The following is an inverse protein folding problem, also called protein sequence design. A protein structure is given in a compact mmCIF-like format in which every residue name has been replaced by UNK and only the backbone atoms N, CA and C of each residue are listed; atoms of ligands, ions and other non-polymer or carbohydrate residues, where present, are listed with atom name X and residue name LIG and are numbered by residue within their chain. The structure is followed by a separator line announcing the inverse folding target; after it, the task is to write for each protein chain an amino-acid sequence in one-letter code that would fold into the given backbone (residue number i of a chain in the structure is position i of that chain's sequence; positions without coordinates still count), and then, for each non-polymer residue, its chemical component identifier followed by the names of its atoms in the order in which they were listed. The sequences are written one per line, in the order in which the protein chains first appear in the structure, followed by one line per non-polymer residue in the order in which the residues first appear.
data_IF_368792926678
#
_entry.id   IF_368792926678
#
_cell.length_a   1.000
_cell.length_b   1.000
_cell.length_c   1.000
_cell.angle_alpha   90.00
_cell.angle_beta   90.00
_cell.angle_gamma   90.00
#
_symmetry.space_group_name_H-M   'P 1'
#
loop_
_entity.id
_entity.type
_entity.pdbx_description
1 polymer ?
#
# COMPACT_ATOMS: atom_id res chain seq x y z
N UNK A 1 31.18 21.50 -11.15
CA UNK A 1 29.80 21.49 -11.04
C UNK A 1 29.53 22.78 -10.02
N UNK A 2 28.43 23.32 -9.88
CA UNK A 2 28.31 24.74 -9.04
C UNK A 2 27.54 24.36 -7.85
N UNK A 3 27.97 25.06 -7.21
CA UNK A 3 27.71 24.80 -5.16
C UNK A 3 26.04 24.63 -5.96
N UNK A 4 25.20 25.33 -6.43
CA UNK A 4 23.70 25.32 -6.27
C UNK A 4 23.08 24.12 -6.62
N UNK A 5 23.62 23.37 -7.81
CA UNK A 5 23.51 22.26 -8.01
C UNK A 5 23.39 20.91 -6.68
N UNK A 6 24.65 21.03 -6.07
CA UNK A 6 24.72 20.21 -4.95
C UNK A 6 23.82 20.87 -3.48
N UNK A 7 23.24 21.85 -3.90
CA UNK A 7 22.47 21.97 -2.63
C UNK A 7 21.18 21.86 -2.66
N UNK A 8 20.87 22.05 -4.26
CA UNK A 8 19.58 21.73 -4.90
C UNK A 8 19.14 20.21 -4.68
N UNK A 9 20.35 19.34 -4.82
CA UNK A 9 20.63 17.75 -4.77
C UNK A 9 20.29 17.34 -3.19
N UNK A 10 20.73 18.10 -2.19
CA UNK A 10 20.92 17.62 -1.02
C UNK A 10 19.85 17.94 -0.34
N UNK A 11 18.95 19.00 -0.47
CA UNK A 11 17.50 19.41 -0.21
C UNK A 11 16.58 18.43 -0.79
N UNK A 12 16.44 18.11 -2.11
CA UNK A 12 15.68 16.82 -3.14
C UNK A 12 15.94 15.73 -2.61
N UNK A 13 16.68 15.22 -2.08
CA UNK A 13 17.26 14.14 -1.49
C UNK A 13 16.82 13.86 0.25
N UNK A 14 17.18 15.11 0.77
CA UNK A 14 16.36 15.24 2.20
C UNK A 14 14.82 15.25 2.55
N UNK A 15 14.26 15.55 1.35
CA UNK A 15 13.16 15.26 1.04
C UNK A 15 12.21 14.09 0.13
N UNK A 16 13.10 13.44 0.14
CA UNK A 16 12.92 11.95 -0.33
C UNK A 16 13.44 10.90 0.32
N UNK A 17 14.06 11.54 1.49
CA UNK A 17 14.84 10.55 2.06
C UNK A 17 13.76 9.56 3.26
N UNK A 18 12.55 10.08 3.42
CA UNK A 18 11.24 9.11 3.80
C UNK A 18 11.17 7.84 2.97
N UNK A 19 10.99 8.23 1.69
CA UNK A 19 10.97 6.79 0.38
C UNK A 19 12.04 5.96 1.11
N UNK A 20 13.34 6.38 0.90
CA UNK A 20 14.48 5.30 0.79
C UNK A 20 14.15 4.81 2.37
N UNK A 21 14.23 5.20 3.74
CA UNK A 21 13.71 4.73 4.83
C UNK A 21 12.42 3.81 5.11
N UNK A 22 11.61 4.16 4.24
CA UNK A 22 10.29 3.35 3.62
C UNK A 22 10.74 2.33 3.50
N UNK A 23 11.09 2.40 1.69
CA UNK A 23 11.75 0.98 0.99
C UNK A 23 12.76 0.01 1.83
N UNK A 24 13.10 0.79 2.57
CA UNK A 24 14.44 -0.20 3.07
C UNK A 24 13.73 -0.24 4.36
N UNK A 25 12.95 -0.08 5.26
CA UNK A 25 12.36 -1.12 6.22
C UNK A 25 11.62 -2.09 5.68
N UNK A 26 10.52 -2.11 4.52
CA UNK A 26 10.34 -2.66 4.08
C UNK A 26 11.09 -3.83 3.36
N UNK A 27 11.86 -3.42 2.84
CA UNK A 27 13.40 -4.50 2.48
C UNK A 27 13.72 -5.11 3.77
N UNK A 28 14.53 -5.24 4.89
CA UNK A 28 14.52 -5.27 6.07
C UNK A 28 13.80 -6.37 6.30
N UNK A 29 12.35 -5.96 6.91
CA UNK A 29 11.00 -6.90 6.74
C UNK A 29 11.10 -8.20 5.68
N UNK A 30 11.29 -7.74 4.53
CA UNK A 30 11.14 -9.26 3.92
C UNK A 30 12.50 -10.06 4.05
N UNK A 31 13.23 -9.68 4.64
CA UNK A 31 14.84 -10.52 4.48
C UNK A 31 15.07 -10.99 5.60
N UNK A 32 14.05 -10.56 6.93
CA UNK A 32 14.16 -11.04 8.47
C UNK A 32 13.75 -12.78 8.10
N UNK A 33 14.67 -13.33 8.94
CA UNK A 33 14.53 -14.82 9.50
C UNK A 33 13.03 -15.02 10.13
N UNK A 34 12.60 -15.81 10.00
CA UNK A 34 11.28 -16.16 10.11
C UNK A 34 10.96 -16.14 11.64
N UNK A 35 11.88 -16.32 12.26
CA UNK A 35 11.59 -16.63 14.18
C UNK A 35 11.49 -14.97 14.37
N UNK A 36 12.53 -13.97 14.13
CA UNK A 36 12.33 -12.96 14.10
C UNK A 36 10.76 -12.31 13.44
N UNK A 37 10.83 -12.49 12.54
CA UNK A 37 10.05 -11.87 11.81
C UNK A 37 8.22 -11.96 12.14
N UNK A 38 8.24 -13.48 13.18
CA UNK A 38 7.16 -13.88 14.02
C UNK A 38 6.92 -12.88 15.18
N UNK A 39 8.06 -12.85 15.55
CA UNK A 39 8.00 -11.70 16.40
C UNK A 39 7.39 -10.44 16.26
N UNK A 40 8.13 -9.86 15.25
CA UNK A 40 8.06 -8.63 14.91
C UNK A 40 6.85 -8.56 14.02
N UNK A 41 5.90 -8.84 13.61
CA UNK A 41 4.41 -9.48 12.85
C UNK A 41 3.58 -8.19 13.42
N UNK A 42 3.30 -8.57 14.88
CA UNK A 42 2.42 -7.61 15.15
C UNK A 42 2.99 -5.94 15.42
N UNK A 43 3.93 -5.43 15.85
CA UNK A 43 4.64 -4.50 15.88
C UNK A 43 4.76 -3.97 14.37
N UNK A 44 5.04 -4.37 13.29
CA UNK A 44 5.15 -4.00 12.05
C UNK A 44 4.15 -3.70 11.36
N UNK A 45 2.93 -4.83 11.72
CA UNK A 45 1.11 -4.62 11.30
C UNK A 45 0.16 -3.74 11.63
N UNK A 46 1.14 -3.33 13.17
CA UNK A 46 0.20 -2.20 14.01
C UNK A 46 0.89 -1.01 13.40
N UNK A 47 2.11 -0.56 13.18
CA UNK A 47 3.02 0.63 12.48
C UNK A 47 2.59 0.69 10.91
N UNK A 48 2.60 -0.57 10.21
CA UNK A 48 1.75 -0.18 8.63
C UNK A 48 0.69 0.08 8.75
N UNK A 49 -0.10 -0.72 9.20
CA UNK A 49 -1.79 -0.54 9.57
C UNK A 49 -2.14 1.07 9.62
N UNK A 50 -1.58 1.39 10.82
CA UNK A 50 -1.12 3.15 11.34
C UNK A 50 -0.92 3.83 9.90
N UNK A 51 0.42 3.45 9.63
CA UNK A 51 0.40 4.64 7.94
C UNK A 51 -0.32 4.42 7.10
N UNK A 52 -1.06 3.56 6.68
CA UNK A 52 -1.98 3.24 5.43
C UNK A 52 -3.26 4.00 6.02
N UNK A 53 -3.87 4.01 7.34
CA UNK A 53 -4.60 4.76 8.16
C UNK A 53 -4.57 6.33 8.00
N UNK A 54 -3.46 6.75 8.35
CA UNK A 54 -2.67 8.04 8.51
C UNK A 54 -2.96 8.52 7.21
N UNK A 55 -2.81 8.16 6.01
CA UNK A 55 -2.59 8.73 4.72
C UNK A 55 -4.37 8.58 4.27
N UNK A 56 -4.91 7.32 4.64
CA UNK A 56 -6.81 7.08 4.30
C UNK A 56 -7.87 7.98 4.77
N UNK A 57 -7.03 8.72 6.16
CA UNK A 57 -8.11 9.01 7.11
C UNK A 57 -8.63 10.67 6.88
N UNK A 58 -7.38 11.13 6.86
CA UNK A 58 -6.54 13.01 6.20
C UNK A 58 -7.73 13.10 5.49
N UNK A 59 -7.42 12.15 4.10
CA UNK A 59 -8.46 12.60 2.88
C UNK A 59 -9.92 12.42 2.96
N UNK A 60 -10.10 11.50 3.74
CA UNK A 60 -11.82 11.06 3.91
C UNK A 60 -12.28 12.30 4.95
N UNK A 61 -11.38 12.79 6.20
CA UNK A 61 -12.08 13.50 7.19
C UNK A 61 -12.16 14.98 6.09
N UNK A 62 -11.53 15.23 5.28
CA UNK A 62 -11.24 16.96 4.38
C UNK A 62 -12.75 16.90 3.62
N UNK A 63 -12.54 15.45 2.75
CA UNK A 63 -13.91 15.25 2.29
C UNK A 63 -15.52 15.80 2.88
N UNK A 64 -15.57 15.26 3.80
CA UNK A 64 -16.75 14.59 4.87
C UNK A 64 -16.52 16.61 5.12
N UNK A 65 -15.50 16.78 5.47
CA UNK A 65 -15.88 18.46 5.97
C UNK A 65 -16.71 19.01 4.94
N UNK A 66 -15.94 19.13 3.95
CA UNK A 66 -16.31 20.15 2.58
C UNK A 66 -17.89 19.59 2.40
N UNK A 67 -18.28 18.47 2.00
CA UNK A 67 -19.58 17.89 2.16
C UNK A 67 -20.21 18.78 3.23
N UNK A 68 -20.12 18.35 4.35
CA UNK A 68 -20.82 18.58 5.34
C UNK A 68 -21.37 20.37 5.71
N UNK A 69 -20.34 20.87 5.14
CA UNK A 69 -20.01 22.68 5.06
C UNK A 69 -20.45 22.99 4.34
N UNK A 70 -21.58 22.24 3.27
CA UNK A 70 -22.45 22.57 2.18
C UNK A 70 -23.79 21.73 2.56
N UNK A 71 -24.02 21.36 3.17
CA UNK A 71 -25.64 20.69 3.97
C UNK A 71 -25.91 20.80 5.23
N UNK A 72 -24.92 21.70 5.93
CA UNK A 72 -24.79 21.45 7.39
C UNK A 72 -24.46 22.85 8.04
N UNK A 73 -25.47 23.48 8.53
CA UNK A 73 -25.13 24.64 9.52
C UNK A 73 -23.99 24.13 10.48
N UNK A 74 -23.18 25.06 10.92
CA UNK A 74 -21.46 24.94 11.27
C UNK A 74 -22.26 24.40 12.65
N UNK A 75 -23.81 25.33 13.48
CA UNK A 75 -23.77 25.41 14.57
C UNK A 75 -24.30 23.82 15.15
N UNK A 76 -24.56 23.10 14.05
CA UNK A 76 -25.71 21.83 14.45
C UNK A 76 -24.93 20.77 14.77
N UNK A 77 -24.99 20.00 15.94
CA UNK A 77 -24.14 18.83 16.69
C UNK A 77 -24.28 17.32 15.79
N UNK A 78 -24.78 17.49 14.90
CA UNK A 78 -24.60 16.50 13.79
C UNK A 78 -23.32 16.91 12.92
N UNK A 79 -23.13 18.43 12.55
CA UNK A 79 -22.46 18.61 11.90
C UNK A 79 -20.72 17.72 12.76
N UNK A 80 -20.61 17.87 13.98
CA UNK A 80 -19.67 17.99 14.46
C UNK A 80 -19.11 16.28 14.57
N UNK A 81 -20.48 15.03 15.17
CA UNK A 81 -20.70 13.88 15.26
C UNK A 81 -20.15 13.02 13.75
N UNK A 82 -20.71 14.00 12.91
CA UNK A 82 -20.46 13.36 11.06
C UNK A 82 -19.25 13.24 11.01
N UNK A 83 -18.50 14.74 11.16
CA UNK A 83 -17.29 14.96 10.50
C UNK A 83 -16.00 13.86 10.52
N UNK A 84 -16.14 13.02 11.51
CA UNK A 84 -15.46 11.71 11.50
C UNK A 84 -15.44 10.54 12.71
N UNK A 85 -16.63 10.37 12.41
CA UNK A 85 -17.84 9.36 13.38
C UNK A 85 -16.66 8.06 13.30
N UNK A 86 -16.86 7.57 14.98
CA UNK A 86 -16.07 5.89 15.47
C UNK A 86 -16.05 5.22 14.34
N UNK A 87 -17.55 4.92 13.59
CA UNK A 87 -17.73 4.16 12.57
C UNK A 87 -16.81 4.30 11.95
N UNK A 88 -16.01 5.31 11.10
CA UNK A 88 -15.20 5.98 9.69
C UNK A 88 -14.26 5.45 10.24
N UNK A 89 -13.49 5.56 11.78
CA UNK A 89 -12.30 5.39 12.28
C UNK A 89 -11.94 4.06 12.16
N UNK A 90 -12.90 2.88 12.81
CA UNK A 90 -12.94 1.46 12.69
C UNK A 90 -13.16 0.71 11.43
N UNK A 91 -13.78 2.11 10.51
CA UNK A 91 -13.79 1.25 9.21
C UNK A 91 -12.64 1.23 8.83
N UNK A 92 -11.72 2.44 8.36
CA UNK A 92 -10.74 2.90 7.90
C UNK A 92 -9.23 2.07 8.87
N UNK A 93 -9.83 1.84 9.70
CA UNK A 93 -8.32 1.25 10.72
C UNK A 93 -8.44 -0.11 10.46
N UNK A 94 -9.77 -1.00 10.40
CA UNK A 94 -9.65 -2.19 9.83
C UNK A 94 -9.29 -2.73 8.49
N UNK A 95 -9.54 -1.86 7.66
CA UNK A 95 -8.99 -1.72 5.74
C UNK A 95 -7.51 -1.33 5.98
N UNK A 96 -7.02 -0.66 6.86
CA UNK A 96 -5.55 -0.57 6.85
C UNK A 96 -5.04 -1.64 7.42
N UNK A 97 -5.51 -2.32 8.60
CA UNK A 97 -4.84 -3.80 8.95
C UNK A 97 -5.06 -4.40 8.10
N UNK A 98 -5.84 -4.80 7.52
CA UNK A 98 -6.36 -6.23 6.41
C UNK A 98 -5.08 -5.52 5.12
N UNK A 99 -4.92 -4.27 4.49
CA UNK A 99 -3.98 -4.22 3.78
C UNK A 99 -3.04 -4.13 4.04
N UNK A 100 -2.55 -3.81 5.56
CA UNK A 100 -1.14 -3.94 5.88
C UNK A 100 -0.45 -5.63 6.31
N UNK A 101 -1.18 -6.30 6.54
CA UNK A 101 -1.25 -7.26 7.03
C UNK A 101 -0.98 -8.40 5.58
N UNK A 102 -1.91 -7.66 4.55
CA UNK A 102 -1.69 -8.32 3.03
C UNK A 102 -0.48 -7.76 2.65
N UNK A 103 0.21 -6.79 2.80
CA UNK A 103 1.34 -6.37 2.15
C UNK A 103 2.19 -6.90 2.75
N UNK A 104 2.46 -6.98 4.54
CA UNK A 104 3.71 -7.57 5.15
C UNK A 104 3.88 -9.23 4.67
N UNK A 105 2.82 -9.93 4.34
CA UNK A 105 2.42 -11.47 3.86
C UNK A 105 3.34 -11.32 2.30
N UNK A 106 2.72 -10.72 1.85
CA UNK A 106 3.39 -10.93 0.26
C UNK A 106 4.85 -10.03 0.21
N UNK A 107 5.29 -9.43 1.25
CA UNK A 107 6.48 -9.12 0.72
C UNK A 107 7.85 -9.84 0.95
N UNK A 108 6.72 -10.99 1.68
CA UNK A 108 8.04 -12.11 2.32
C UNK A 108 7.81 -13.08 1.12
N UNK A 109 6.75 -13.43 0.37
CA UNK A 109 6.60 -14.50 -0.30
C UNK A 109 7.22 -13.89 -2.07
N UNK A 110 7.54 -12.33 -2.15
CA UNK A 110 8.10 -11.46 -3.79
C UNK A 110 8.99 -11.73 -4.29
N UNK A 111 9.53 -12.17 -5.48
CA UNK A 111 10.41 -12.71 -6.19
C UNK A 111 11.03 -11.50 -5.95
N UNK A 112 12.55 -11.59 -5.93
CA UNK A 112 13.75 -10.50 -5.73
C UNK A 112 13.44 -9.62 -7.32
N UNK A 113 13.09 -9.88 -8.47
CA UNK A 113 12.92 -9.10 -9.55
C UNK A 113 11.95 -8.12 -8.92
N UNK A 114 10.69 -7.99 -8.44
CA UNK A 114 9.54 -7.23 -8.22
C UNK A 114 10.06 -6.51 -7.32
N UNK A 115 11.29 -6.07 -6.31
CA UNK A 115 11.54 -4.97 -5.45
C UNK A 115 11.93 -3.91 -7.05
N UNK A 116 12.67 -4.41 -7.72
CA UNK A 116 13.00 -3.34 -8.97
C UNK A 116 11.64 -2.59 -9.17
N UNK A 117 10.43 -3.07 -9.53
CA UNK A 117 9.40 -2.44 -9.54
C UNK A 117 8.95 -1.49 -8.82
N UNK A 118 9.11 -2.58 -7.33
CA UNK A 118 8.48 -1.45 -6.34
C UNK A 118 9.42 -0.35 -5.74
N UNK A 119 10.97 0.02 -6.15
CA UNK A 119 11.29 0.85 -6.40
C UNK A 119 11.04 1.90 -7.12
N UNK A 120 11.26 1.75 -8.43
CA UNK A 120 10.72 2.47 -9.10
C UNK A 120 9.83 3.47 -9.05
N UNK A 121 8.24 2.42 -8.72
CA UNK A 121 7.07 3.38 -8.24
C UNK A 121 7.15 3.99 -6.89
N UNK A 122 7.87 4.21 -6.16
CA UNK A 122 8.23 4.83 -5.18
C UNK A 122 8.99 6.10 -5.10
N UNK A 123 9.67 5.50 -6.56
CA UNK A 123 10.21 7.11 -6.61
C UNK A 123 9.68 7.84 -8.07
N UNK A 124 8.75 6.90 -8.80
CA UNK A 124 7.63 7.47 -9.59
C UNK A 124 6.57 8.58 -9.11
N UNK A 125 6.60 8.13 -7.76
CA UNK A 125 5.64 8.61 -6.50
C UNK A 125 6.19 9.95 -5.99
N UNK A 126 7.75 9.77 -6.21
CA UNK A 126 8.27 11.31 -5.24
C UNK A 126 8.16 12.30 -6.42
N UNK A 127 8.77 11.47 -7.69
CA UNK A 127 8.57 12.60 -9.03
C UNK A 127 7.11 12.87 -9.17
N UNK A 128 6.16 12.40 -9.16
CA UNK A 128 4.77 13.02 -9.57
C UNK A 128 4.43 13.69 -8.55
N UNK A 129 4.47 13.73 -6.92
CA UNK A 129 4.32 13.92 -5.97
C UNK A 129 4.89 15.66 -6.28
N UNK A 130 5.88 16.00 -6.82
CA UNK A 130 6.91 17.10 -6.43
C UNK A 130 6.09 17.56 -8.01
N UNK A 131 6.05 16.87 -8.56
CA UNK A 131 5.35 17.69 -9.96
C UNK A 131 3.45 18.29 -9.61
N UNK A 132 2.67 17.17 -8.86
CA UNK A 132 1.54 17.85 -8.42
C UNK A 132 1.56 18.81 -7.66
N UNK A 133 2.30 18.75 -6.76
CA UNK A 133 2.14 20.06 -5.26
C UNK A 133 2.94 21.41 -6.83
N UNK A 134 3.82 21.55 -7.35
CA UNK A 134 3.97 22.47 -8.42
C UNK A 134 3.45 23.14 -9.19
N UNK A 135 2.58 22.27 -9.66
CA UNK A 135 1.08 22.42 -10.40
C UNK A 135 -0.22 23.30 -9.44
N UNK A 136 -0.66 22.48 -7.99
CA UNK A 136 -1.47 22.97 -7.63
C UNK A 136 -1.37 24.14 -6.72
N UNK A 137 -0.07 23.98 -6.34
CA UNK A 137 0.15 25.48 -5.51
C UNK A 137 -0.21 26.84 -6.20
N UNK A 138 -0.50 26.60 -8.24
CA UNK A 138 -0.70 27.46 -8.31
C UNK A 138 -2.02 27.51 -8.51
N UNK A 139 -3.30 26.90 -8.02
CA UNK A 139 -4.36 26.98 -8.47
C UNK A 139 -5.50 26.71 -6.82
N UNK A 140 -4.81 25.90 -6.31
CA UNK A 140 -5.24 25.82 -5.24
C UNK A 140 -4.81 26.10 -3.75
N UNK A 141 -5.91 26.61 -2.93
CA UNK A 141 -5.33 27.12 -1.57
C UNK A 141 -4.92 26.26 -0.58
N UNK A 142 -3.79 27.04 0.06
CA UNK A 142 -2.36 26.58 0.53
C UNK A 142 -2.78 25.85 1.34
N UNK A 143 -4.17 25.36 2.06
CA UNK A 143 -4.17 24.47 2.93
C UNK A 143 -4.57 23.11 2.82
N UNK A 144 -5.55 23.21 1.34
CA UNK A 144 -5.51 22.08 0.75
C UNK A 144 -4.95 21.29 0.13
N UNK A 145 -3.88 21.51 -0.92
CA UNK A 145 -3.50 21.44 -1.60
C UNK A 145 -2.31 20.33 -1.36
N UNK A 146 -1.72 19.80 -0.12
CA UNK A 146 -0.86 18.53 0.27
C UNK A 146 -2.08 17.47 0.62
N UNK A 147 -3.40 17.55 0.79
CA UNK A 147 -4.34 16.57 0.62
C UNK A 147 -4.70 16.18 -0.73
N UNK A 148 -4.91 17.33 -1.13
CA UNK A 148 -5.67 16.74 -3.17
C UNK A 148 -4.44 16.51 -3.66
N UNK A 149 -2.83 16.71 -3.43
CA UNK A 149 -1.82 16.03 -4.37
C UNK A 149 -1.95 14.37 -3.52
N UNK A 150 -1.95 14.25 -2.24
CA UNK A 150 -2.19 12.93 -2.10
C UNK A 150 -2.94 11.96 -2.40
N UNK A 151 -4.15 12.63 -3.00
CA UNK A 151 -5.55 11.80 -2.91
C UNK A 151 -5.31 11.83 -4.76
N UNK A 152 -4.53 12.53 -5.56
CA UNK A 152 -4.71 12.54 -7.20
C UNK A 152 -3.38 11.34 -7.41
N UNK A 153 -2.83 11.49 -6.54
CA UNK A 153 -1.72 10.47 -6.92
C UNK A 153 -1.83 9.13 -6.10
N UNK A 154 -2.53 8.92 -5.56
CA UNK A 154 -2.53 7.57 -4.92
C UNK A 154 -3.20 6.78 -5.96
N UNK A 155 -4.15 7.01 -7.20
CA UNK A 155 -5.12 6.10 -7.94
C UNK A 155 -3.85 6.04 -9.33
N UNK A 156 -3.46 7.11 -9.74
CA UNK A 156 -2.48 6.72 -10.88
C UNK A 156 -1.36 5.99 -10.51
N UNK A 157 -0.73 6.02 -9.74
CA UNK A 157 0.39 4.94 -9.00
C UNK A 157 0.14 3.78 -8.71
N UNK A 158 -1.19 4.08 -8.22
CA UNK A 158 -1.51 2.42 -7.90
C UNK A 158 -1.89 2.01 -9.23
N UNK A 159 -2.67 1.94 -9.65
CA UNK A 159 -3.03 1.52 -11.27
C UNK A 159 -2.14 1.23 -12.13
N UNK A 160 -0.55 2.22 -11.96
CA UNK A 160 0.47 1.78 -12.82
C UNK A 160 1.32 0.86 -12.15
N UNK A 161 1.32 0.69 -10.89
CA UNK A 161 2.06 -0.28 -10.17
C UNK A 161 1.26 -1.42 -10.26
N UNK A 162 0.41 -1.88 -9.90
CA UNK A 162 -0.66 -3.00 -10.57
C UNK A 162 -0.61 -3.12 -11.80
N UNK A 163 -0.83 -2.98 -12.79
CA UNK A 163 -0.18 -3.18 -14.39
C UNK A 163 0.81 -3.60 -14.30
N UNK A 164 1.94 -2.85 -14.00
CA UNK A 164 3.64 -3.24 -14.12
C UNK A 164 3.79 -4.90 -13.10
N UNK A 165 3.02 -4.90 -12.01
CA UNK A 165 3.40 -6.37 -11.33
C UNK A 165 2.45 -6.96 -11.53
N UNK A 166 1.43 -7.02 -12.35
CA UNK A 166 0.63 -7.90 -13.33
C UNK A 166 1.46 -8.21 -14.44
N UNK A 167 2.18 -7.98 -15.14
CA UNK A 167 3.00 -8.01 -16.73
C UNK A 167 4.20 -8.64 -15.69
N UNK A 168 4.65 -8.19 -14.57
CA UNK A 168 5.88 -9.04 -13.90
C UNK A 168 5.28 -10.47 -13.98
N UNK A 169 4.38 -10.72 -12.98
CA UNK A 169 3.85 -11.97 -12.78
C UNK A 169 3.73 -13.06 -14.07
N UNK A 170 3.33 -12.21 -14.75
CA UNK A 170 2.75 -12.69 -16.18
C UNK A 170 4.48 -13.40 -17.21
N UNK A 171 5.28 -12.40 -17.15
CA UNK A 171 6.62 -12.53 -17.50
C UNK A 171 7.41 -14.09 -16.55
N UNK A 172 7.43 -13.97 -14.91
CA UNK A 172 7.67 -14.73 -14.43
C UNK A 172 7.93 -16.29 -14.77
N UNK A 173 8.86 -17.26 -14.22
CA UNK A 173 8.35 -18.28 -14.69
C UNK A 173 7.00 -18.62 -13.69
N UNK A 174 6.41 -19.43 -13.91
CA UNK A 174 5.43 -19.96 -13.27
C UNK A 174 5.34 -21.81 -13.00
N UNK A 175 4.61 -22.27 -11.44
CA UNK A 175 4.96 -23.81 -11.51
C UNK A 175 4.16 -24.68 -13.15
N UNK A 176 4.26 -25.44 -13.41
CA UNK A 176 3.38 -26.37 -14.10
C UNK A 176 2.36 -27.44 -13.24
N UNK A 177 1.31 -26.98 -13.22
CA UNK A 177 0.45 -27.11 -12.87
C UNK A 177 -1.19 -27.77 -14.03
N UNK A 178 -0.85 -27.99 -15.37
CA UNK A 178 -1.80 -28.94 -16.31
C UNK A 178 -1.56 -30.04 -15.51
N UNK A 179 -3.02 -30.30 -15.45
CA UNK A 179 -2.92 -32.44 -15.23
C UNK A 179 -3.10 -32.57 -13.47
N UNK A 180 -3.01 -31.36 -12.99
CA UNK A 180 -2.93 -31.60 -11.27
C UNK A 180 -4.90 -31.95 -10.93
N UNK A 181 -5.18 -32.38 -9.76
CA UNK A 181 -5.79 -31.90 -9.36
C UNK A 181 -5.71 -30.64 -7.86
N UNK A 182 -6.75 -30.03 -7.81
CA UNK A 182 -6.52 -29.06 -7.44
C UNK A 182 -5.56 -29.30 -6.09
N UNK A 183 -6.42 -29.89 -4.85
CA UNK A 183 -5.85 -30.65 -3.79
C UNK A 183 -4.91 -31.22 -3.97
N UNK A 184 -4.39 -32.02 -5.15
CA UNK A 184 -2.92 -32.34 -5.21
C UNK A 184 -1.72 -31.18 -5.45
N UNK A 185 -2.19 -29.91 -6.14
CA UNK A 185 -1.45 -28.59 -6.47
C UNK A 185 -0.92 -27.89 -5.19
N UNK A 186 -1.79 -27.76 -3.62
CA UNK A 186 -1.62 -27.44 -2.98
C UNK A 186 -0.90 -28.05 -2.04
N UNK A 187 -0.72 -29.55 -2.12
CA UNK A 187 -0.20 -30.19 -0.90
C UNK A 187 1.14 -30.47 -1.74
N UNK A 188 1.42 -30.36 -2.92
CA UNK A 188 2.54 -30.55 -3.62
C UNK A 188 3.58 -29.12 -3.40
N UNK A 189 2.38 -27.97 -3.78
CA UNK A 189 3.36 -26.49 -3.63
C UNK A 189 3.36 -25.90 -2.35
N UNK A 190 2.26 -25.84 -1.75
CA UNK A 190 2.59 -25.01 -0.53
C UNK A 190 3.67 -25.66 0.64
N UNK A 191 4.54 -24.89 0.71
CA UNK A 191 5.35 -24.97 1.74
C UNK A 191 5.01 -25.16 3.14
N UNK A 192 5.23 -26.33 3.79
CA UNK A 192 4.87 -26.79 5.21
C UNK A 192 5.96 -26.12 6.35
N UNK A 193 7.38 -25.32 5.42
CA UNK A 193 8.43 -25.01 6.23
C UNK A 193 8.56 -23.74 7.51
N UNK A 194 7.12 -23.01 7.28
CA UNK A 194 6.60 -21.87 8.48
C UNK A 194 5.96 -21.76 9.65
N UNK A 195 5.86 -23.38 10.06
CA UNK A 195 5.58 -24.07 11.27
C UNK A 195 4.26 -23.75 11.45
N UNK A 196 3.80 -23.71 12.76
CA UNK A 196 2.74 -23.48 14.04
C UNK A 196 2.43 -22.19 13.79
N UNK A 197 3.46 -21.42 13.56
CA UNK A 197 3.00 -19.64 13.85
C UNK A 197 1.92 -18.59 12.82
N UNK A 198 1.42 -18.01 13.72
CA UNK A 198 0.96 -17.14 13.10
C UNK A 198 1.22 -16.23 11.39
N UNK A 199 2.56 -16.05 11.63
CA UNK A 199 2.96 -15.71 10.01
C UNK A 199 3.12 -16.76 9.35
N UNK A 200 3.44 -17.52 9.97
CA UNK A 200 3.76 -18.57 8.70
C UNK A 200 2.32 -19.50 8.45
N UNK A 201 1.04 -19.07 9.24
CA UNK A 201 -0.34 -19.17 8.42
C UNK A 201 -1.05 -18.74 7.18
N UNK A 202 -0.35 -17.36 7.72
CA UNK A 202 -0.71 -16.18 6.78
C UNK A 202 -0.18 -16.45 5.18
N UNK A 203 1.16 -16.55 5.32
CA UNK A 203 2.16 -17.05 4.62
C UNK A 203 1.65 -17.96 3.31
N UNK A 204 1.08 -19.34 4.27
CA UNK A 204 0.83 -20.73 3.93
C UNK A 204 -0.55 -20.18 2.92
N UNK A 205 -1.82 -19.25 3.71
CA UNK A 205 -2.63 -18.71 3.34
C UNK A 205 -2.07 -18.38 1.52
N UNK A 206 -1.57 -17.27 1.90
CA UNK A 206 -1.19 -16.55 0.71
C UNK A 206 -0.57 -17.69 -0.37
N UNK A 207 0.36 -18.35 -0.45
CA UNK A 207 0.83 -19.24 -1.16
C UNK A 207 -0.15 -20.62 -1.50
N UNK A 208 -1.47 -20.60 -0.79
CA UNK A 208 -2.34 -21.07 -1.20
C UNK A 208 -3.33 -20.61 -2.36
N UNK A 209 -3.48 -19.24 -2.09
CA UNK A 209 -4.16 -18.22 -3.14
C UNK A 209 -3.60 -18.25 -4.43
N UNK A 210 -2.54 -17.63 -4.49
CA UNK A 210 -1.46 -17.91 -5.68
C UNK A 210 -1.19 -18.86 -6.00
N UNK A 211 -1.54 -20.08 -5.73
CA UNK A 211 -1.25 -21.57 -6.32
C UNK A 211 -2.70 -21.86 -6.95
N UNK A 212 -3.90 -21.25 -6.20
CA UNK A 212 -5.14 -21.53 -6.38
C UNK A 212 -5.42 -20.67 -8.04
N UNK A 213 -4.93 -19.20 -8.03
CA UNK A 213 -4.72 -18.94 -8.99
C UNK A 213 -4.21 -18.89 -10.49
N UNK A 214 -2.39 -19.44 -10.23
CA UNK A 214 -1.96 -20.15 -11.17
C UNK A 214 -2.65 -21.42 -11.59
N UNK A 215 -3.23 -22.47 -10.85
CA UNK A 215 -3.81 -23.66 -11.26
C UNK A 215 -5.43 -23.11 -11.78
N UNK A 216 -5.87 -22.19 -11.77
CA UNK A 216 -7.27 -22.03 -12.37
C UNK A 216 -6.82 -21.32 -13.68
N UNK A 217 -5.81 -20.24 -13.64
CA UNK A 217 -5.79 -19.89 -14.91
C UNK A 217 -5.03 -20.78 -16.35
N UNK A 218 -4.53 -21.67 -15.42
CA UNK A 218 -3.37 -22.97 -16.51
C UNK A 218 -4.74 -24.00 -16.68
N UNK A 219 -5.40 -24.71 -15.77
CA UNK A 219 -6.48 -25.77 -16.15
C UNK A 219 -7.37 -24.96 -16.80
N UNK A 220 -7.53 -23.86 -16.94
CA UNK A 220 -9.39 -23.09 -17.53
C UNK A 220 -8.41 -23.53 -18.93
N UNK A 221 -7.62 -23.75 -19.65
CA UNK A 221 -7.27 -23.48 -21.13
C UNK A 221 -7.73 -25.29 -21.21
N UNK A 222 -7.32 -26.18 -20.74
CA UNK A 222 -7.20 -27.44 -20.85
C UNK A 222 -8.14 -28.51 -20.54
N UNK A 223 -9.20 -28.22 -19.75
CA UNK A 223 -10.36 -28.99 -19.69
C UNK A 223 -11.85 -28.21 -20.35
N UNK A 224 -12.18 -28.78 -21.30
CA UNK A 224 -13.40 -28.38 -22.02
C UNK A 224 -14.66 -28.48 -21.10
N UNK A 225 -15.41 -27.42 -21.09
CA UNK A 225 -16.71 -27.61 -20.60
C UNK A 225 -16.92 -26.38 -19.53
N UNK A 226 -15.80 -26.36 -18.37
CA UNK A 226 -15.41 -25.92 -17.23
C UNK A 226 -14.73 -24.60 -17.43
N UNK A 227 -14.05 -24.11 -18.48
CA UNK A 227 -12.67 -23.71 -18.97
C UNK A 227 -13.14 -22.15 -18.56
N UNK A 228 -14.12 -21.64 -18.60
CA UNK A 228 -13.91 -20.08 -18.95
C UNK A 228 -14.30 -19.36 -17.84
N UNK A 229 -15.29 -19.61 -16.90
CA UNK A 229 -15.45 -19.33 -15.34
C UNK A 229 -14.52 -19.62 -14.61
N UNK A 230 -13.31 -20.78 -14.64
CA UNK A 230 -12.29 -20.89 -13.91
C UNK A 230 -11.21 -20.04 -14.76
N UNK A 231 -10.87 -19.53 -15.85
CA UNK A 231 -10.23 -18.55 -16.09
C UNK A 231 -10.15 -17.26 -15.99
N UNK A 232 -11.47 -17.26 -15.33
CA UNK A 232 -12.32 -15.49 -15.10
C UNK A 232 -11.75 -15.79 -14.04
N UNK A 233 -12.27 -16.66 -13.27
CA UNK A 233 -11.62 -16.37 -11.64
C UNK A 233 -10.14 -16.41 -11.60
N UNK A 234 -9.23 -16.69 -11.82
CA UNK A 234 -7.93 -17.10 -12.14
C UNK A 234 -7.48 -15.44 -12.17
N UNK A 235 -7.89 -14.85 -13.17
CA UNK A 235 -7.81 -13.15 -13.32
C UNK A 235 -8.17 -12.41 -12.73
N UNK A 236 -8.96 -12.84 -12.10
CA UNK A 236 -9.84 -11.85 -11.08
C UNK A 236 -9.03 -11.98 -9.72
N UNK A 237 -8.49 -13.17 -9.34
CA UNK A 237 -7.97 -13.10 -8.46
C UNK A 237 -6.32 -12.87 -8.74
N UNK A 238 -5.99 -12.80 -9.90
CA UNK A 238 -4.07 -12.17 -9.94
C UNK A 238 -4.44 -10.52 -9.79
N UNK A 239 -5.33 -10.03 -10.84
CA UNK A 239 -5.87 -8.68 -10.87
C UNK A 239 -6.33 -8.01 -8.94
N UNK A 240 -7.07 -8.69 -8.48
CA UNK A 240 -7.61 -8.07 -7.16
C UNK A 240 -6.32 -8.39 -6.44
N UNK A 241 -5.48 -9.51 -6.45
CA UNK A 241 -3.77 -9.20 -5.61
C UNK A 241 -3.42 -8.24 -5.99
N UNK A 242 -2.88 -8.04 -6.99
CA UNK A 242 -1.98 -7.09 -7.47
C UNK A 242 -2.50 -5.83 -6.92
N UNK A 243 -4.09 -5.22 -7.67
CA UNK A 243 -4.09 -4.00 -7.08
C UNK A 243 -4.40 -3.61 -5.50
N UNK A 244 -4.52 -4.93 -4.77
CA UNK A 244 -4.84 -4.58 -3.32
C UNK A 244 -3.51 -4.32 -2.73
N UNK A 245 -2.30 -5.23 -3.69
CA UNK A 245 -0.43 -5.07 -3.00
C UNK A 245 -0.05 -3.76 -3.37
N UNK A 246 -0.77 -3.85 -4.35
CA UNK A 246 -0.08 -2.13 -4.87
C UNK A 246 -0.90 -0.74 -4.42
N UNK A 247 -1.99 -1.07 -4.25
CA UNK A 247 -2.64 0.10 -3.10
C UNK A 247 -2.18 0.09 -2.17
N UNK A 248 -1.85 -1.05 -1.59
CA UNK A 248 -1.56 -1.31 0.28
C UNK A 248 0.23 -0.65 0.42
N UNK A 249 0.67 -0.43 -0.87
CA UNK A 249 1.84 0.07 -1.04
C UNK A 249 2.03 1.17 -0.85
N UNK A 250 1.37 1.87 -1.72
CA UNK A 250 0.79 3.15 -2.23
C UNK A 250 0.56 3.75 -1.03
N UNK A 251 -0.21 3.40 -0.60
CA UNK A 251 -0.90 3.97 1.02
C UNK A 251 0.09 4.10 2.00
N UNK A 252 0.95 3.14 2.00
CA UNK A 252 2.09 3.13 2.95
C UNK A 252 2.50 4.43 2.84
N UNK A 253 3.18 4.47 1.88
CA UNK A 253 4.58 5.72 1.23
C UNK A 253 3.75 6.55 1.32
N UNK A 254 2.13 6.77 1.10
CA UNK A 254 1.53 8.21 1.41
C UNK A 254 1.43 8.43 2.92
N UNK A 255 1.30 7.53 3.35
CA UNK A 255 1.01 7.22 4.63
C UNK A 255 2.71 8.39 5.75
N UNK A 256 3.60 7.21 5.18
CA UNK A 256 5.04 7.87 5.60
C UNK A 256 5.19 9.22 5.05
N UNK A 257 4.84 9.84 4.18
CA UNK A 257 4.73 11.13 3.42
C UNK A 257 4.03 12.13 4.74
N UNK A 258 2.60 11.57 4.70
CA UNK A 258 1.92 11.85 6.09
C UNK A 258 2.63 12.94 7.37
N UNK A 259 3.48 10.92 7.86
CA UNK A 259 3.90 11.22 9.28
C UNK A 259 5.12 12.32 9.25
N UNK A 260 5.67 12.42 7.84
CA UNK A 260 6.93 13.56 7.90
C UNK A 260 6.18 14.45 7.98
N UNK A 261 5.56 14.75 7.25
CA UNK A 261 4.68 15.78 7.01
C UNK A 261 4.25 17.22 8.43
N UNK A 262 3.92 15.70 9.00
CA UNK A 262 3.38 16.45 10.77
C UNK A 262 4.57 16.63 11.50
N UNK A 263 6.24 15.50 11.66
CA UNK A 263 6.77 15.83 12.14
C UNK A 263 7.75 17.13 12.11
N UNK A 264 7.72 17.50 10.62
CA UNK A 264 7.90 18.72 10.41
C UNK A 264 7.13 20.08 10.53
N UNK A 265 6.13 19.64 10.62
CA UNK A 265 5.20 21.00 11.29
C UNK A 265 4.65 21.44 12.92
N UNK A 266 5.59 19.91 13.44
CA UNK A 266 5.48 20.45 15.55
C UNK A 266 6.24 21.89 15.15
N UNK A 267 5.67 22.26 16.46
CA UNK A 267 5.23 23.91 16.51
C UNK A 267 6.13 25.43 17.07
N UNK A 268 6.72 26.08 16.31
CA UNK A 268 6.46 27.30 17.19
C UNK A 268 5.68 28.05 17.94
N UNK A 269 4.73 27.13 18.31
CA UNK A 269 3.45 28.22 18.90
C UNK A 269 3.30 27.72 20.22
N UNK A 270 4.30 27.44 21.01
CA UNK A 270 4.95 27.85 22.48
C UNK A 270 5.71 29.03 22.82
N UNK A 271 5.41 30.35 21.92
CA UNK A 271 6.14 31.64 22.62
C UNK A 271 5.58 32.62 22.51
N UNK A 272 4.23 32.19 22.00
CA UNK A 272 3.33 33.46 22.19
C UNK A 272 2.27 33.46 23.48
N UNK A 273 2.00 32.69 24.32
CA UNK A 273 1.24 32.61 25.61
C UNK A 273 1.91 32.79 27.17
N UNK A 274 3.49 33.08 26.82
CA UNK A 274 4.08 33.59 27.93
C UNK A 274 5.13 34.78 27.75
N UNK A 275 4.77 35.79 27.86
CA UNK A 275 5.02 37.59 27.80
C UNK A 275 4.76 38.53 28.06
#
# INVERSE_FOLDING_TARGET
MSERHLAAWRHTLYRQGYLVLTVAGLLTWARLQPGTANVLLLPAWAVAGQLIFAGSFEAARLRRRAWLGQYLLASSPWHRRLRGGPLMVLRHQLLGLLLALLLLVQLRLLPSATWAVLVMAALMQGALQTFLHRRAARHVVAAYAPALVRRLLVWPVAVLLALLLTLLALWLPQPYLIGLAWEEALVRHVSTAAGGTLLGFFERLAQALELTQYWAMQNAVTRSGIGEGLALVGWLLLLLTQSAFAWAFVRLLVGADALRSRLTRRPESGREESA
#
